data_IF_998135501942
#
_entry.id   IF_998135501942
#
_cell.length_a   1.000
_cell.length_b   1.000
_cell.length_c   1.000
_cell.angle_alpha   90.00
_cell.angle_beta   90.00
_cell.angle_gamma   90.00
#
_symmetry.space_group_name_H-M   'P 1'
#
loop_
_entity.id
_entity.type
_entity.pdbx_description
1 polymer ?
#
# COMPACT_ATOMS: atom_id res chain seq x y z
N UNK A 1 -16.68 -7.95 -3.83
CA UNK A 1 -16.15 -6.64 -3.58
C UNK A 1 -14.53 -7.11 -2.90
N UNK A 2 -13.27 -6.10 -3.35
CA UNK A 2 -12.38 -6.09 -3.40
C UNK A 2 -11.98 -5.38 -1.58
N UNK A 3 -11.71 -5.86 -1.16
CA UNK A 3 -11.20 -4.74 0.29
C UNK A 3 -9.86 -4.18 -0.32
N UNK A 4 -10.12 -2.65 0.62
CA UNK A 4 -9.11 -1.71 0.16
C UNK A 4 -8.82 -1.28 1.84
N UNK A 5 -7.80 -1.24 2.35
CA UNK A 5 -6.77 -0.30 3.16
C UNK A 5 -6.42 0.62 2.92
N UNK A 6 -6.95 1.90 4.42
CA UNK A 6 -6.83 3.20 4.01
C UNK A 6 -4.93 2.81 4.21
N UNK A 7 -4.33 3.99 3.99
CA UNK A 7 -3.19 4.04 3.97
C UNK A 7 -2.62 5.45 4.97
N UNK A 8 -3.58 6.42 5.02
CA UNK A 8 -3.81 7.43 5.94
C UNK A 8 -5.08 7.20 6.39
N UNK A 9 -4.95 8.31 7.76
CA UNK A 9 -6.06 8.48 8.93
C UNK A 9 -7.87 9.07 8.11
N UNK A 10 -7.16 10.07 7.01
CA UNK A 10 -7.93 10.75 6.25
C UNK A 10 -8.58 10.00 4.76
N UNK A 11 -8.21 8.60 4.84
CA UNK A 11 -8.54 7.92 3.30
C UNK A 11 -9.69 7.23 3.69
N UNK A 12 -10.66 7.33 4.57
CA UNK A 12 -11.55 5.84 4.47
C UNK A 12 -12.40 6.35 3.78
N UNK A 13 -12.87 7.74 3.28
CA UNK A 13 -13.81 7.64 2.28
C UNK A 13 -13.39 7.42 0.90
N UNK A 14 -12.28 7.83 -0.02
CA UNK A 14 -11.52 7.43 -0.52
C UNK A 14 -11.36 5.92 -1.01
N UNK A 15 -11.13 5.47 0.46
CA UNK A 15 -11.25 3.20 0.38
C UNK A 15 -12.67 3.28 0.57
N UNK A 16 -13.76 3.52 0.98
CA UNK A 16 -14.83 2.98 0.68
C UNK A 16 -15.42 3.21 -0.60
N UNK A 17 -15.62 4.62 -1.39
CA UNK A 17 -15.27 4.83 -2.63
C UNK A 17 -14.75 3.09 -3.44
N UNK A 18 -13.53 3.46 -3.30
CA UNK A 18 -13.18 2.20 -4.01
C UNK A 18 -13.72 0.99 -3.85
N UNK A 19 -13.93 -0.01 -2.46
CA UNK A 19 -14.43 -0.90 -1.85
C UNK A 19 -15.85 -1.26 -3.18
N UNK A 20 -16.64 0.15 -3.08
CA UNK A 20 -17.75 -0.30 -3.66
C UNK A 20 -17.78 -0.34 -4.78
N UNK A 21 -16.84 0.61 -5.84
CA UNK A 21 -16.47 0.77 -7.08
C UNK A 21 -16.27 -0.98 -7.56
N UNK A 22 -15.49 -1.32 -6.88
CA UNK A 22 -15.08 -3.06 -6.55
C UNK A 22 -16.14 -3.78 -6.83
N UNK A 23 -17.05 -3.79 -6.14
CA UNK A 23 -18.31 -4.57 -5.62
C UNK A 23 -18.89 -4.28 -7.27
N UNK A 24 -19.35 -3.67 -7.76
CA UNK A 24 -19.64 -2.98 -9.40
C UNK A 24 -18.69 -3.54 -10.25
N UNK A 25 -17.18 -4.05 -10.56
CA UNK A 25 -16.92 -4.20 -11.49
C UNK A 25 -15.53 -3.67 -11.65
N UNK A 26 -15.24 -2.07 -11.39
CA UNK A 26 -14.26 -1.73 -11.70
C UNK A 26 -13.63 -1.08 -10.49
N UNK A 27 -11.78 -0.80 -10.17
CA UNK A 27 -11.13 -0.80 -10.13
C UNK A 27 -10.27 0.62 -10.17
N UNK A 28 -10.65 1.32 -9.03
CA UNK A 28 -9.88 3.04 -9.51
C UNK A 28 -8.70 3.30 -8.37
N UNK A 29 -7.62 4.15 -8.97
CA UNK A 29 -6.34 3.98 -7.84
C UNK A 29 -7.35 4.91 -6.81
N UNK A 30 -6.56 4.55 -5.43
CA UNK A 30 -7.26 5.33 -4.34
C UNK A 30 -6.79 7.09 -4.49
N UNK A 31 -5.24 7.25 -5.22
CA UNK A 31 -4.78 8.84 -5.35
C UNK A 31 -5.87 9.66 -6.73
N UNK A 32 -6.38 9.02 -7.71
CA UNK A 32 -7.89 9.30 -8.62
C UNK A 32 -8.89 9.79 -7.79
N UNK A 33 -9.06 8.95 -6.74
CA UNK A 33 -10.49 9.05 -6.14
C UNK A 33 -10.14 10.17 -4.53
N UNK A 34 -9.06 9.96 -4.45
CA UNK A 34 -8.83 11.27 -3.17
C UNK A 34 -9.20 12.74 -4.24
N UNK A 35 -8.50 13.03 -5.34
CA UNK A 35 -8.74 14.73 -6.21
C UNK A 35 -10.04 14.69 -6.40
N UNK A 36 -11.27 13.44 -6.36
CA UNK A 36 -12.28 13.54 -6.78
C UNK A 36 -13.39 13.80 -5.24
N UNK A 37 -12.96 13.27 -4.44
CA UNK A 37 -13.60 13.28 -2.91
C UNK A 37 -13.43 14.88 -2.09
N UNK A 38 -12.81 15.43 -2.94
CA UNK A 38 -12.02 16.81 -2.10
C UNK A 38 -11.65 16.47 -0.89
N UNK A 39 -10.53 15.67 -0.42
CA UNK A 39 -10.12 15.43 0.41
C UNK A 39 -9.27 16.70 1.23
N UNK A 40 -9.86 16.86 2.70
CA UNK A 40 -8.75 17.79 3.33
C UNK A 40 -8.19 17.33 4.67
N UNK A 41 -7.31 17.90 5.38
CA UNK A 41 -6.85 17.41 6.60
C UNK A 41 -7.63 17.47 7.42
N UNK A 42 -8.57 17.36 7.52
CA UNK A 42 -10.27 16.87 8.53
C UNK A 42 -10.99 15.48 7.65
N UNK A 43 -10.50 15.26 6.70
CA UNK A 43 -10.74 14.03 5.72
C UNK A 43 -11.81 14.22 4.86
N UNK A 44 -12.73 13.92 4.67
CA UNK A 44 -13.92 13.53 3.13
C UNK A 44 -15.15 13.90 4.13
N UNK A 45 -15.97 14.72 3.66
CA UNK A 45 -16.97 14.79 3.54
C UNK A 45 -18.19 14.31 3.08
N UNK A 46 -19.35 14.12 3.74
CA UNK A 46 -20.32 13.52 2.85
C UNK A 46 -20.35 13.44 1.61
N UNK A 47 -20.96 14.89 1.57
CA UNK A 47 -21.15 15.58 -0.02
C UNK A 47 -19.63 15.16 -0.89
N UNK A 48 -18.22 15.39 -0.19
CA UNK A 48 -17.16 15.03 -1.58
C UNK A 48 -16.99 13.42 -1.66
N UNK A 49 -17.72 12.33 -0.69
CA UNK A 49 -17.75 10.77 -0.96
C UNK A 49 -18.83 11.12 -2.11
N UNK A 50 -20.74 11.96 -2.22
CA UNK A 50 -21.39 12.00 -3.40
C UNK A 50 -20.52 12.31 -4.48
N UNK A 51 -20.03 13.66 -4.49
CA UNK A 51 -19.48 14.45 -5.83
C UNK A 51 -18.67 13.08 -6.51
N UNK A 52 -17.32 12.46 -5.37
CA UNK A 52 -16.40 11.72 -6.22
C UNK A 52 -17.60 10.56 -7.22
N UNK A 53 -18.60 9.80 -6.16
CA UNK A 53 -19.24 8.38 -6.55
C UNK A 53 -19.91 9.13 -7.75
N UNK A 54 -20.61 10.26 -8.16
CA UNK A 54 -21.34 10.88 -9.32
C UNK A 54 -20.16 10.81 -10.52
N UNK A 55 -19.17 11.41 -10.15
CA UNK A 55 -17.65 11.70 -11.03
C UNK A 55 -17.44 10.10 -11.68
N UNK A 56 -17.63 9.76 -11.08
CA UNK A 56 -17.88 8.01 -11.44
C UNK A 56 -18.16 6.94 -12.31
N UNK A 57 -19.46 8.05 -12.58
CA UNK A 57 -20.97 7.39 -12.99
C UNK A 57 -21.73 6.54 -12.19
N UNK A 58 -21.50 6.19 -10.14
CA UNK A 58 -22.80 5.83 -9.30
C UNK A 58 -23.32 6.95 -8.88
N UNK A 59 -24.87 6.47 -9.06
CA UNK A 59 -25.66 7.58 -8.21
C UNK A 59 -25.40 7.05 -6.78
N UNK A 60 -25.46 8.70 -5.90
CA UNK A 60 -26.30 7.85 -4.49
C UNK A 60 -26.83 9.02 -3.79
N UNK A 61 -27.81 8.46 -2.80
CA UNK A 61 -28.18 9.36 -2.09
C UNK A 61 -27.96 9.24 -0.54
N UNK A 62 -28.39 10.18 0.33
CA UNK A 62 -27.83 10.08 2.18
C UNK A 62 -29.04 9.99 2.40
N UNK A 63 -29.04 9.24 3.56
CA UNK A 63 -30.70 9.10 4.28
C UNK A 63 -29.98 8.54 6.05
N UNK A 64 -30.89 9.11 6.93
CA UNK A 64 -31.12 8.68 7.97
C UNK A 64 -32.04 7.36 8.16
N UNK A 65 -31.38 6.17 8.56
CA UNK A 65 -32.62 5.49 8.45
C UNK A 65 -32.15 4.23 10.13
N UNK A 66 -33.29 3.59 10.30
CA UNK A 66 -33.28 2.80 11.20
C UNK A 66 -32.80 1.42 11.09
N UNK A 67 -32.66 0.18 11.56
CA UNK A 67 -32.04 -0.56 10.99
C UNK A 67 -33.03 -1.50 10.36
N UNK A 68 -34.55 -1.63 10.36
CA UNK A 68 -35.50 -2.22 9.50
C UNK A 68 -35.12 -1.58 8.29
N UNK A 69 -35.22 -0.24 8.70
CA UNK A 69 -35.56 0.64 7.10
C UNK A 69 -33.47 -0.03 5.90
N UNK A 70 -32.60 0.49 6.58
CA UNK A 70 -31.77 -0.37 5.85
C UNK A 70 -31.40 -1.47 5.92
N UNK A 71 -32.45 -2.62 6.27
CA UNK A 71 -32.88 -4.26 5.76
C UNK A 71 -33.22 -4.25 4.59
N UNK A 72 -34.34 -3.40 4.17
CA UNK A 72 -35.74 -3.82 3.63
C UNK A 72 -35.33 -2.73 2.52
N UNK A 73 -34.62 -1.36 2.20
CA UNK A 73 -34.89 -0.34 1.29
C UNK A 73 -33.33 -0.06 1.18
N UNK A 74 -32.44 -0.49 1.57
CA UNK A 74 -31.10 0.36 1.43
C UNK A 74 -30.04 -0.79 0.26
N UNK A 75 -30.07 -0.40 -0.90
CA UNK A 75 -29.19 -1.32 -1.54
C UNK A 75 -27.32 -1.67 -1.23
N UNK A 76 -27.45 -2.39 -1.23
CA UNK A 76 -25.73 -3.29 -0.78
C UNK A 76 -25.01 -2.96 -2.34
N UNK A 77 -23.98 -3.08 -1.97
CA UNK A 77 -22.85 -2.55 -1.00
C UNK A 77 -23.46 -0.82 -0.58
N UNK A 78 -23.29 -0.53 0.40
CA UNK A 78 -23.70 0.51 1.06
C UNK A 78 -22.53 1.71 1.84
N UNK A 79 -22.28 3.14 2.20
CA UNK A 79 -21.45 3.27 2.94
C UNK A 79 -22.07 4.03 4.12
N UNK A 80 -21.57 4.00 5.59
CA UNK A 80 -21.76 4.13 6.59
C UNK A 80 -21.28 5.18 7.21
N UNK A 81 -21.74 6.32 7.97
CA UNK A 81 -21.37 7.07 8.46
C UNK A 81 -20.90 6.26 9.54
N UNK A 82 -19.72 6.22 10.43
CA UNK A 82 -19.03 5.32 11.44
C UNK A 82 -18.41 6.46 12.56
N UNK A 83 -19.51 6.27 13.90
CA UNK A 83 -18.71 7.07 15.29
C UNK A 83 -18.92 8.64 14.39
N UNK A 84 -19.77 9.34 14.00
CA UNK A 84 -19.56 10.85 13.37
C UNK A 84 -18.83 11.33 12.70
N UNK A 85 -17.11 10.24 12.78
CA UNK A 85 -15.67 10.92 12.08
C UNK A 85 -15.42 10.06 10.98
N UNK A 86 -15.76 9.04 10.84
CA UNK A 86 -15.01 7.57 10.11
C UNK A 86 -16.26 7.26 8.39
N UNK A 87 -15.91 6.50 7.86
CA UNK A 87 -16.73 5.56 7.15
C UNK A 87 -16.24 4.17 6.76
N UNK A 88 -17.42 3.38 6.69
CA UNK A 88 -17.30 1.78 6.27
C UNK A 88 -17.61 1.58 5.38
N UNK A 89 -17.77 0.95 4.53
CA UNK A 89 -18.64 -0.41 3.95
C UNK A 89 -19.68 -1.30 4.46
N UNK A 90 -20.66 -1.29 4.72
CA UNK A 90 -21.54 -2.31 4.66
C UNK A 90 -21.85 -3.29 3.20
N UNK A 91 -21.58 -4.46 3.28
CA UNK A 91 -21.80 -5.22 1.87
C UNK A 91 -22.24 -6.05 2.13
N UNK A 92 -22.70 -6.60 3.41
CA UNK A 92 -23.84 -7.37 3.41
C UNK A 92 -24.50 -7.77 4.42
N UNK A 93 -25.86 -8.11 4.36
CA UNK A 93 -26.89 -8.06 5.58
C UNK A 93 -27.22 -9.79 5.75
N UNK A 94 -27.43 -10.74 7.07
CA UNK A 94 -27.71 -11.70 6.94
C UNK A 94 -28.29 -12.04 7.70
N UNK A 95 -29.82 -12.82 7.94
CA UNK A 95 -30.24 -13.42 9.35
C UNK A 95 -29.53 -14.55 9.71
N UNK A 96 -28.77 -15.19 10.67
CA UNK A 96 -28.20 -16.16 11.34
C UNK A 96 -29.62 -17.31 11.07
N UNK A 97 -29.10 -18.48 10.93
CA UNK A 97 -30.16 -19.75 10.77
C UNK A 97 -30.07 -20.08 11.98
N UNK A 98 -29.06 -20.16 12.95
CA UNK A 98 -28.90 -21.08 14.17
C UNK A 98 -29.28 -19.96 15.20
N UNK A 99 -29.54 -18.84 15.17
CA UNK A 99 -29.50 -17.66 16.21
C UNK A 99 -31.04 -17.09 16.28
N UNK A 100 -31.17 -16.96 14.80
CA UNK A 100 -32.35 -15.89 14.17
C UNK A 100 -31.66 -14.27 14.31
N UNK A 101 -30.94 -14.22 14.86
CA UNK A 101 -30.14 -12.60 15.13
C UNK A 101 -29.60 -12.38 13.66
N UNK A 102 -30.38 -10.76 13.10
CA UNK A 102 -29.10 -10.24 12.24
C UNK A 102 -27.87 -10.32 12.65
N UNK A 103 -26.85 -10.45 11.13
CA UNK A 103 -25.54 -10.04 11.59
C UNK A 103 -25.16 -9.14 9.92
N UNK A 104 -24.59 -8.45 10.41
CA UNK A 104 -24.34 -7.16 9.51
C UNK A 104 -22.29 -7.23 9.04
N UNK A 105 -21.98 -7.34 7.84
CA UNK A 105 -20.71 -7.43 7.32
C UNK A 105 -20.34 -6.12 7.01
N UNK A 106 -19.44 -5.83 7.43
CA UNK A 106 -19.25 -4.39 7.05
C UNK A 106 -17.06 -4.60 7.28
N UNK A 107 -17.07 -3.75 6.26
CA UNK A 107 -15.72 -3.64 5.99
C UNK A 107 -15.12 -2.03 6.39
N UNK A 108 -14.17 -1.97 7.36
CA UNK A 108 -13.96 -1.12 7.90
C UNK A 108 -12.42 -0.62 7.41
N UNK A 109 -11.92 -0.10 6.53
CA UNK A 109 -10.73 0.69 5.90
C UNK A 109 -9.30 0.46 7.02
N UNK A 110 -9.49 0.74 7.86
CA UNK A 110 -8.56 0.86 9.04
C UNK A 110 -8.42 -0.18 9.52
N UNK A 111 -8.96 -0.94 10.23
CA UNK A 111 -9.41 -2.34 10.60
C UNK A 111 -9.23 -3.66 10.07
N UNK A 112 -10.11 -3.51 8.83
CA UNK A 112 -10.53 -5.11 8.14
C UNK A 112 -11.71 -4.94 7.87
N UNK A 113 -12.56 -6.20 7.68
CA UNK A 113 -14.04 -7.38 7.71
C UNK A 113 -14.19 -7.28 9.14
N UNK A 114 -15.06 -7.09 8.96
CA UNK A 114 -15.65 -7.10 10.40
C UNK A 114 -17.41 -7.86 10.36
N UNK A 115 -18.17 -8.73 11.30
CA UNK A 115 -19.03 -8.86 11.53
C UNK A 115 -19.72 -8.35 13.15
N UNK A 116 -20.81 -7.77 12.83
CA UNK A 116 -21.62 -7.37 13.84
C UNK A 116 -23.05 -7.70 13.86
N UNK A 117 -23.90 -7.73 15.81
CA UNK A 117 -24.86 -8.22 15.60
C UNK A 117 -25.97 -6.78 15.67
N UNK A 118 -26.59 -7.08 15.78
CA UNK A 118 -27.95 -5.17 16.11
C UNK A 118 -26.94 -4.21 16.79
N UNK A 119 -26.70 -5.05 18.39
CA UNK A 119 -26.29 -4.52 19.44
C UNK A 119 -25.10 -3.42 19.17
N UNK A 120 -23.95 -4.60 18.71
CA UNK A 120 -22.48 -4.31 18.68
C UNK A 120 -22.82 -3.09 17.16
N UNK A 121 -23.08 -2.88 16.05
CA UNK A 121 -23.50 -1.67 15.50
C UNK A 121 -24.13 -0.73 15.77
N UNK A 122 -25.06 -0.66 16.59
CA UNK A 122 -25.59 0.39 16.95
C UNK A 122 -24.95 1.21 17.78
N UNK A 123 -23.62 0.47 18.59
CA UNK A 123 -22.79 1.46 19.24
C UNK A 123 -22.01 2.31 18.71
N UNK A 124 -21.26 2.05 17.45
CA UNK A 124 -20.29 2.56 16.29
C UNK A 124 -21.44 3.34 15.19
N UNK A 125 -22.90 3.18 15.36
CA UNK A 125 -23.71 3.78 13.77
C UNK A 125 -24.77 4.15 14.33
N UNK A 126 -25.44 4.09 14.97
CA UNK A 126 -26.48 5.00 15.29
C UNK A 126 -26.06 6.26 16.16
N UNK A 127 -27.24 7.14 16.14
CA UNK A 127 -27.21 8.45 16.52
C UNK A 127 -28.68 8.61 17.13
N UNK A 128 -28.98 8.50 18.44
CA UNK A 128 -29.89 8.16 18.95
C UNK A 128 -30.89 6.89 18.01
N UNK A 129 -32.12 6.95 17.52
CA UNK A 129 -31.89 5.83 17.15
C UNK A 129 -32.50 5.79 15.36
N UNK A 130 -32.01 6.53 14.80
CA UNK A 130 -31.13 6.38 13.19
C UNK A 130 -29.32 6.62 13.24
N UNK A 131 -29.20 5.86 12.37
CA UNK A 131 -27.71 6.24 11.17
C UNK A 131 -27.61 6.42 9.92
N UNK A 132 -26.65 7.29 9.59
CA UNK A 132 -26.68 7.62 8.48
C UNK A 132 -26.01 6.66 6.88
N UNK A 133 -26.55 6.72 6.34
CA UNK A 133 -26.38 5.49 5.26
C UNK A 133 -25.99 6.27 3.58
N UNK A 134 -25.32 6.14 2.84
CA UNK A 134 -24.78 6.53 1.81
C UNK A 134 -25.42 5.62 1.11
N UNK A 135 -26.80 5.24 0.52
CA UNK A 135 -27.32 4.44 -0.83
C UNK A 135 -26.56 4.41 -1.89
N UNK A 136 -25.82 3.48 -2.55
CA UNK A 136 -25.37 3.71 -4.19
C UNK A 136 -25.87 2.81 -5.07
N UNK A 137 -25.94 3.40 -5.99
CA UNK A 137 -26.70 2.54 -7.72
C UNK A 137 -25.48 2.55 -8.75
N UNK A 138 -25.17 1.84 -9.37
CA UNK A 138 -24.84 1.91 -10.59
C UNK A 138 -25.68 2.37 -11.71
N UNK A 139 -25.29 3.44 -12.72
CA UNK A 139 -26.17 4.26 -13.63
C UNK A 139 -25.17 3.51 -14.96
N UNK A 140 -25.96 3.81 -16.01
CA UNK A 140 -25.80 3.00 -17.06
C UNK A 140 -24.25 4.19 -17.64
N UNK A 141 -23.81 5.28 -17.22
CA UNK A 141 -22.64 5.86 -17.02
C UNK A 141 -21.67 5.19 -16.58
N UNK A 142 -21.70 4.72 -15.53
CA UNK A 142 -20.94 3.76 -14.85
C UNK A 142 -19.98 2.77 -16.00
N UNK A 143 -20.64 2.13 -16.82
CA UNK A 143 -20.17 1.20 -17.26
C UNK A 143 -19.21 1.86 -18.51
N UNK A 144 -19.72 3.13 -19.36
CA UNK A 144 -19.79 3.75 -19.98
C UNK A 144 -18.01 4.63 -19.82
N UNK A 145 -17.65 4.77 -18.23
CA UNK A 145 -16.32 5.67 -17.94
C UNK A 145 -15.07 4.52 -17.83
N UNK A 146 -13.97 4.93 -18.71
CA UNK A 146 -12.77 3.90 -18.35
C UNK A 146 -12.56 3.90 -16.75
N UNK A 147 -12.00 2.50 -16.90
CA UNK A 147 -11.17 2.66 -15.34
C UNK A 147 -9.76 3.16 -15.92
N UNK A 148 -9.18 4.34 -14.30
CA UNK A 148 -8.03 4.37 -14.84
C UNK A 148 -7.06 3.97 -14.01
N UNK A 149 -6.66 2.80 -15.04
CA UNK A 149 -5.14 2.25 -14.74
C UNK A 149 -3.66 2.86 -14.63
N UNK A 150 -3.87 2.65 -13.29
CA UNK A 150 -2.08 3.11 -12.60
C UNK A 150 -0.88 1.96 -12.99
N UNK A 151 -0.21 2.72 -14.15
CA UNK A 151 0.87 1.59 -14.52
C UNK A 151 1.72 1.52 -13.52
N UNK A 152 1.78 0.89 -12.66
CA UNK A 152 2.75 0.85 -11.79
C UNK A 152 3.95 -0.46 -12.66
N UNK A 153 4.60 -0.55 -13.41
CA UNK A 153 6.15 -0.97 -13.71
C UNK A 153 7.00 -0.65 -13.01
N UNK A 154 6.89 -1.86 -11.72
CA UNK A 154 7.91 -2.36 -10.83
C UNK A 154 9.23 -2.92 -11.75
N UNK A 155 8.75 -3.35 -13.15
CA UNK A 155 10.23 -4.04 -13.81
C UNK A 155 11.06 -2.44 -14.90
N UNK A 156 10.46 -1.75 -14.76
CA UNK A 156 11.02 -0.48 -14.67
C UNK A 156 11.52 -0.05 -13.90
N UNK A 157 11.00 0.21 -12.33
CA UNK A 157 11.86 0.76 -11.75
C UNK A 157 13.01 -0.45 -11.29
N UNK A 158 12.54 -1.72 -10.97
CA UNK A 158 14.13 -2.59 -10.76
C UNK A 158 15.31 -2.77 -12.34
N UNK A 159 14.52 -2.22 -13.31
CA UNK A 159 15.56 -2.33 -13.80
C UNK A 159 16.61 -0.66 -13.77
N UNK A 160 15.75 0.49 -13.73
CA UNK A 160 16.65 1.92 -13.10
C UNK A 160 17.39 1.48 -12.06
N UNK A 161 17.08 0.89 -10.81
CA UNK A 161 17.88 1.00 -9.84
C UNK A 161 18.50 -0.28 -9.29
N UNK A 162 18.18 -1.73 -9.41
CA UNK A 162 18.92 -3.15 -9.65
C UNK A 162 19.72 -3.11 -10.54
N UNK A 163 19.61 -3.19 -12.23
CA UNK A 163 20.60 -3.22 -12.71
C UNK A 163 21.89 -2.99 -12.50
N UNK A 164 22.24 -1.61 -12.64
CA UNK A 164 23.60 -0.86 -12.10
C UNK A 164 24.42 -1.79 -11.24
N UNK A 165 23.99 -2.95 -10.44
CA UNK A 165 23.99 -3.04 -8.88
C UNK A 165 24.58 -5.44 -9.53
N UNK A 166 24.86 -5.55 -11.00
CA UNK A 166 25.23 -6.46 -11.05
C UNK A 166 26.07 -7.77 -10.99
N UNK A 167 27.54 -6.49 -10.93
CA UNK A 167 28.28 -6.77 -10.87
C UNK A 167 28.90 -7.09 -9.40
N UNK A 168 28.29 -6.81 -7.90
CA UNK A 168 28.31 -7.32 -6.69
C UNK A 168 27.59 -8.82 -6.77
N UNK A 169 25.91 -9.05 -6.98
CA UNK A 169 25.93 -10.40 -7.07
C UNK A 169 26.97 -11.60 -7.81
N UNK A 170 28.04 -11.09 -8.27
CA UNK A 170 28.93 -11.80 -8.66
C UNK A 170 29.91 -12.60 -7.85
N UNK A 171 30.29 -11.97 -6.82
CA UNK A 171 31.34 -12.11 -5.32
C UNK A 171 30.37 -13.20 -4.47
N UNK A 172 29.43 -13.53 -4.68
CA UNK A 172 28.84 -14.86 -3.88
C UNK A 172 29.26 -16.29 -4.41
N UNK A 173 30.40 -16.33 -5.65
CA UNK A 173 30.60 -17.19 -6.50
C UNK A 173 32.22 -17.96 -5.64
N UNK A 174 32.75 -16.43 -5.01
CA UNK A 174 34.51 -16.88 -4.38
C UNK A 174 34.33 -17.83 -3.68
N UNK A 175 33.42 -18.03 -2.47
CA UNK A 175 33.42 -19.08 -1.57
C UNK A 175 33.49 -20.41 -2.04
N UNK A 176 32.78 -21.05 -3.00
CA UNK A 176 32.26 -21.68 -3.53
C UNK A 176 34.11 -22.26 -3.92
N UNK A 177 34.38 -21.42 -4.85
CA UNK A 177 35.77 -21.66 -5.50
C UNK A 177 36.63 -22.40 -4.30
N UNK A 178 36.77 -21.08 -3.48
CA UNK A 178 37.75 -21.55 -2.14
C UNK A 178 37.65 -23.03 -1.58
N UNK A 179 36.13 -23.43 -1.47
CA UNK A 179 36.04 -24.50 -0.83
C UNK A 179 36.50 -25.64 -1.50
N UNK A 180 36.52 -25.96 -2.99
CA UNK A 180 36.79 -27.20 -3.70
C UNK A 180 38.05 -27.06 -3.96
N UNK A 181 38.83 -26.21 -3.76
CA UNK A 181 40.31 -25.69 -3.74
C UNK A 181 40.73 -26.67 -2.56
N UNK A 182 40.59 -26.27 -1.27
CA UNK A 182 40.83 -26.65 -0.17
C UNK A 182 40.63 -28.33 -0.07
N UNK A 183 39.85 -28.72 -0.41
CA UNK A 183 39.20 -30.15 -0.49
C UNK A 183 39.85 -31.12 -1.03
N UNK A 184 39.90 -30.45 -2.54
CA UNK A 184 40.90 -31.67 -3.62
C UNK A 184 42.67 -31.35 -3.11
N UNK A 185 43.15 -30.26 -2.57
CA UNK A 185 44.28 -30.64 -1.98
C UNK A 185 44.21 -31.00 -0.78
N UNK A 186 44.00 -31.61 0.40
CA UNK A 186 44.17 -32.01 1.78
C UNK A 186 44.13 -33.34 1.40
N UNK A 187 43.42 -34.05 0.22
CA UNK A 187 43.06 -35.61 -0.54
C UNK A 187 44.69 -35.89 -0.87
N UNK A 188 45.59 -35.08 -1.35
CA UNK A 188 46.26 -36.17 -2.22
C UNK A 188 47.92 -36.14 -1.27
N UNK A 189 48.08 -35.60 0.10
CA UNK A 189 48.78 -35.72 0.94
C UNK A 189 50.61 -35.17 0.57
N UNK A 190 50.83 -34.37 -0.75
CA UNK A 190 51.62 -34.41 -1.03
C UNK A 190 52.31 -32.67 -0.43
N UNK A 191 53.67 -32.85 0.12
CA UNK A 191 53.86 -31.37 0.52
C UNK A 191 54.05 -30.20 -0.17
N UNK A 192 54.63 -30.88 -1.53
CA UNK A 192 54.60 -29.97 -2.81
C UNK A 192 53.39 -29.07 -3.46
N UNK A 193 52.62 -29.99 -3.02
CA UNK A 193 50.81 -29.43 -3.47
C UNK A 193 50.25 -28.56 -2.47
N UNK A 194 50.36 -28.80 -1.17
CA UNK A 194 50.15 -28.39 0.36
C UNK A 194 50.78 -26.85 -0.35
N UNK A 195 51.86 -27.03 -0.22
CA UNK A 195 52.69 -25.25 -0.51
C UNK A 195 51.94 -24.61 -2.02
N UNK A 196 51.77 -25.54 -3.08
CA UNK A 196 51.35 -24.83 -3.74
C UNK A 196 49.58 -24.08 -3.97
N UNK A 197 48.89 -25.17 -3.12
CA UNK A 197 47.99 -24.43 -2.41
C UNK A 197 47.56 -23.15 -1.53
N UNK A 198 48.67 -23.02 -0.18
CA UNK A 198 49.14 -21.89 0.39
C UNK A 198 49.32 -20.91 -0.67
N UNK A 199 50.16 -20.99 -1.78
CA UNK A 199 50.68 -19.83 -2.50
C UNK A 199 49.33 -19.12 -3.37
N UNK A 200 48.06 -20.57 -3.70
CA UNK A 200 47.24 -19.71 -4.43
C UNK A 200 46.10 -19.77 -3.47
N UNK A 201 45.99 -20.07 -2.18
CA UNK A 201 45.04 -19.45 -1.41
C UNK A 201 45.59 -17.80 -0.78
N UNK A 202 46.92 -17.83 -0.74
CA UNK A 202 47.18 -16.32 -0.71
C UNK A 202 46.82 -15.26 -1.42
N UNK A 203 47.24 -15.60 -3.11
CA UNK A 203 46.71 -15.00 -4.25
C UNK A 203 45.11 -14.43 -4.19
N UNK A 204 44.60 -15.62 -3.86
CA UNK A 204 42.92 -15.46 -3.94
C UNK A 204 42.15 -14.51 -2.79
N UNK A 205 42.90 -14.68 -1.41
CA UNK A 205 42.56 -14.01 -0.43
C UNK A 205 43.10 -12.58 -0.67
N UNK A 206 44.53 -12.06 -1.27
CA UNK A 206 44.71 -10.43 -1.71
C UNK A 206 43.98 -10.24 -2.85
N UNK A 207 43.62 -10.56 -3.84
CA UNK A 207 42.71 -10.49 -4.16
C UNK A 207 41.42 -10.18 -4.18
N UNK A 208 40.74 -11.20 -2.95
CA UNK A 208 39.44 -10.86 -2.95
C UNK A 208 39.70 -9.49 -1.62
N UNK A 209 40.42 -9.41 -0.87
CA UNK A 209 40.52 -7.93 -0.06
C UNK A 209 41.11 -6.84 -1.24
N UNK A 210 41.84 -6.99 -2.09
CA UNK A 210 41.72 -5.61 -2.73
C UNK A 210 40.17 -5.91 -3.67
N UNK A 211 39.18 -7.16 -4.32
CA UNK A 211 38.15 -6.42 -4.57
C UNK A 211 36.93 -6.16 -3.33
N UNK A 212 37.05 -6.62 -2.40
CA UNK A 212 36.58 -6.25 -0.91
C UNK A 212 36.22 -4.51 -0.72
N UNK A 213 37.72 -4.08 -0.87
CA UNK A 213 37.85 -2.85 -0.90
C UNK A 213 37.66 -1.80 -1.71
N UNK A 214 37.61 -2.17 -2.97
CA UNK A 214 36.91 -1.44 -4.45
C UNK A 214 35.34 -1.20 -4.23
N UNK A 215 35.07 -2.46 -3.90
CA UNK A 215 33.49 -2.67 -3.59
C UNK A 215 32.95 -1.82 -2.35
N UNK A 216 33.23 -2.03 -1.25
CA UNK A 216 33.22 -1.32 -0.59
C UNK A 216 32.61 0.20 -1.13
N UNK A 217 33.85 0.71 -1.57
CA UNK A 217 34.44 2.13 -1.83
C UNK A 217 33.24 2.58 -3.25
N UNK A 218 33.28 1.30 -4.16
CA UNK A 218 32.14 1.77 -4.97
C UNK A 218 30.80 2.03 -4.34
N UNK A 219 30.58 0.82 -3.89
CA UNK A 219 28.83 0.80 -3.03
C UNK A 219 28.75 1.98 -2.35
N UNK A 220 29.40 2.48 -1.53
CA UNK A 220 29.55 3.73 -0.80
C UNK A 220 29.02 5.04 -1.46
N UNK A 221 30.20 5.30 -2.56
CA UNK A 221 29.99 6.23 -3.36
C UNK A 221 28.67 5.84 -4.01
N UNK A 222 27.94 4.88 -4.51
CA UNK A 222 26.72 4.68 -5.03
C UNK A 222 25.91 4.88 -4.26
N UNK A 223 26.22 4.23 -2.56
CA UNK A 223 24.67 4.42 -2.05
C UNK A 223 24.73 6.25 -1.66
N UNK A 224 25.54 6.66 -1.77
CA UNK A 224 25.52 8.11 -1.21
C UNK A 224 25.28 9.07 -2.48
N UNK A 225 25.26 8.54 -3.76
CA UNK A 225 24.68 9.10 -5.00
C UNK A 225 23.11 8.85 -5.12
N UNK A 226 22.66 7.24 -5.11
CA UNK A 226 21.26 6.97 -5.10
C UNK A 226 20.44 7.96 -4.31
N UNK A 227 21.13 7.75 -2.67
CA UNK A 227 20.13 8.79 -1.85
C UNK A 227 19.72 10.04 -2.42
N UNK A 228 20.76 10.50 -2.65
CA UNK A 228 20.99 12.13 -2.90
C UNK A 228 19.97 12.18 -4.32
N UNK A 229 20.25 11.27 -5.29
CA UNK A 229 19.52 11.30 -6.35
C UNK A 229 17.67 10.96 -5.93
N UNK A 230 17.69 9.96 -4.85
CA UNK A 230 16.17 10.10 -4.49
C UNK A 230 15.96 11.14 -3.79
N UNK A 231 16.07 11.64 -3.01
CA UNK A 231 15.83 12.65 -1.86
C UNK A 231 15.87 13.79 -2.93
N UNK A 232 16.69 14.44 -3.81
CA UNK A 232 16.62 15.26 -5.14
C UNK A 232 15.13 15.49 -5.56
N UNK A 233 14.85 13.80 -6.63
CA UNK A 233 13.59 13.44 -7.25
C UNK A 233 12.51 13.47 -6.15
N UNK A 234 12.51 13.37 -5.19
CA UNK A 234 11.68 13.52 -3.72
C UNK A 234 10.89 14.98 -3.93
N UNK A 235 12.06 16.00 -3.01
CA UNK A 235 11.78 17.38 -2.84
C UNK A 235 11.42 17.70 -4.62
N UNK A 236 12.10 17.96 -5.05
CA UNK A 236 11.19 18.18 -6.92
C UNK A 236 10.27 18.19 -6.66
N UNK A 237 9.92 16.61 -7.05
CA UNK A 237 7.90 16.68 -7.38
C UNK A 237 7.31 16.79 -5.87
N UNK A 238 7.82 16.88 -4.46
CA UNK A 238 7.08 17.47 -3.67
C UNK A 238 6.70 19.32 -4.00
N UNK A 239 8.09 19.61 -4.38
CA UNK A 239 7.84 21.11 -5.16
C UNK A 239 6.68 21.43 -6.50
N UNK A 240 6.87 20.32 -6.76
CA UNK A 240 5.82 20.58 -8.15
C UNK A 240 4.30 20.34 -7.95
N UNK A 241 4.36 19.62 -6.26
CA UNK A 241 2.53 19.46 -6.13
C UNK A 241 1.82 21.00 -5.73
N UNK A 242 0.37 20.61 -5.89
CA UNK A 242 -0.78 22.47 -5.87
C UNK A 242 -0.69 22.53 -4.85
N UNK A 243 -0.87 23.45 -4.16
CA UNK A 243 -1.06 24.14 -2.55
C UNK A 243 -1.90 23.27 -1.76
N UNK A 244 -3.11 22.81 -2.76
CA UNK A 244 -4.31 22.21 -2.14
C UNK A 244 -3.95 20.86 -1.35
N UNK A 245 -2.07 20.13 -1.92
CA UNK A 245 -2.34 19.01 -1.82
C UNK A 245 -1.41 19.35 -0.18
N UNK A 246 -0.72 20.27 0.21
CA UNK A 246 0.39 20.42 1.30
C UNK A 246 -1.21 21.16 2.75
N UNK A 247 -2.33 21.38 2.22
CA UNK A 247 -3.70 21.50 2.43
C UNK A 247 -3.97 20.21 3.77
N UNK A 248 -3.80 19.20 2.57
CA UNK A 248 -4.98 17.78 3.36
C UNK A 248 -3.57 17.10 4.12
N UNK A 249 -2.41 17.42 4.38
CA UNK A 249 -1.36 16.35 4.95
C UNK A 249 -1.02 17.37 6.12
N UNK A 250 -0.54 16.42 7.25
CA UNK A 250 0.47 17.58 8.32
C UNK A 250 1.91 17.34 8.52
N UNK A 251 2.53 18.05 8.60
CA UNK A 251 3.93 18.23 8.51
C UNK A 251 4.36 16.84 8.97
N UNK A 252 3.81 16.54 10.49
CA UNK A 252 4.33 14.99 10.71
C UNK A 252 4.59 13.83 9.85
N UNK A 253 3.23 14.07 8.91
CA UNK A 253 3.50 12.68 7.75
C UNK A 253 4.54 13.03 6.72
N UNK A 254 5.04 14.28 6.62
CA UNK A 254 6.04 13.99 5.54
C UNK A 254 7.65 13.87 6.46
N UNK A 255 7.63 14.40 7.67
CA UNK A 255 9.21 14.21 8.34
C UNK A 255 8.77 12.25 8.72
N UNK A 256 7.74 11.95 9.14
CA UNK A 256 7.80 10.36 9.02
C UNK A 256 7.84 10.01 7.96
N UNK A 257 7.76 10.31 6.49
CA UNK A 257 8.22 9.16 5.80
C UNK A 257 9.65 9.67 5.18
N UNK A 258 10.08 10.77 5.37
CA UNK A 258 11.95 11.25 5.77
C UNK A 258 12.36 10.15 6.79
N UNK A 259 11.60 10.37 7.79
CA UNK A 259 12.19 9.33 8.82
C UNK A 259 12.44 7.73 8.10
N UNK A 260 11.10 7.30 7.20
CA UNK A 260 10.99 6.04 6.65
C UNK A 260 12.12 5.80 5.85
N UNK A 261 12.01 6.68 5.00
CA UNK A 261 13.65 6.57 3.81
C UNK A 261 14.80 6.59 4.85
N UNK A 262 15.34 6.91 5.99
CA UNK A 262 16.48 7.10 6.69
C UNK A 262 16.68 5.46 7.39
N UNK A 263 15.24 4.71 7.52
CA UNK A 263 15.55 3.73 7.83
C UNK A 263 15.68 2.40 6.85
N UNK A 264 15.37 2.64 5.88
CA UNK A 264 15.36 2.02 4.54
C UNK A 264 17.03 1.90 4.17
N UNK A 265 18.25 3.23 4.31
CA UNK A 265 19.41 3.55 4.32
C UNK A 265 20.20 2.07 5.57
N UNK A 266 19.42 1.71 6.64
CA UNK A 266 20.68 0.93 7.66
C UNK A 266 20.30 -0.97 7.21
N UNK A 267 19.64 -0.42 5.83
CA UNK A 267 20.07 -2.29 5.65
C UNK A 267 20.71 -1.95 4.05
#
# INVERSE_FOLDING_TARGET
MKFTRQFDQMDCGPSCIRMVASAYGKDYPLSYLRSLSHLTREGVSIAGIRDALQQIGLRSATFEMTFEQLREHCPLPAILHWEQNHFVVLYDVRRSRVTGKWKYYVANPAYGKHTFDEEGMARYWLNGTKGVVIAIEPTEQFDKIPEVKQKHSLLRFARKYVWPFKLEMSQSVTPFLTQTMVDDGIGLRNMSVILSIMVAQMFIFLGSFSMNLISSWVSLYMSTRINIHILSDYLTKLLRLPMTFFETKSVGDYQQRLGDHAWLQGF
#
